data_IF_432245634960
#
_entry.id   IF_432245634960
#
_cell.length_a   1.000
_cell.length_b   1.000
_cell.length_c   1.000
_cell.angle_alpha   90.00
_cell.angle_beta   90.00
_cell.angle_gamma   90.00
#
_symmetry.space_group_name_H-M   'P 1'
#
loop_
_entity.id
_entity.type
_entity.pdbx_description
1 polymer ?
#
# COMPACT_ATOMS: atom_id res chain seq x y z
N UNK A 1 5.01 -11.28 22.27
CA UNK A 1 6.16 -11.33 21.72
C UNK A 1 7.55 -11.18 22.78
N UNK A 2 7.11 -12.39 23.92
CA UNK A 2 7.79 -12.61 25.13
C UNK A 2 9.36 -12.98 24.91
N UNK A 3 9.77 -13.58 23.64
CA UNK A 3 11.11 -14.66 23.21
C UNK A 3 12.07 -13.90 22.82
N UNK A 4 11.79 -12.49 21.67
CA UNK A 4 12.87 -12.21 21.20
C UNK A 4 13.40 -10.83 22.01
N UNK A 5 14.97 -11.07 21.67
CA UNK A 5 15.73 -10.23 22.51
C UNK A 5 16.40 -8.88 21.64
N UNK A 6 15.57 -8.71 20.29
CA UNK A 6 15.74 -7.69 19.22
C UNK A 6 17.29 -7.55 18.65
N UNK A 7 18.10 -8.94 18.65
CA UNK A 7 19.41 -9.26 18.00
C UNK A 7 19.10 -9.91 16.44
N UNK A 8 20.09 -9.82 15.81
CA UNK A 8 19.74 -10.57 14.41
C UNK A 8 19.05 -12.63 14.77
N UNK A 9 20.11 -12.91 15.51
CA UNK A 9 19.70 -14.29 16.02
C UNK A 9 18.89 -14.41 16.41
N UNK A 10 17.90 -13.64 17.30
CA UNK A 10 17.09 -13.39 17.90
C UNK A 10 15.84 -12.27 18.15
N UNK A 11 15.34 -12.24 16.78
CA UNK A 11 14.43 -10.87 15.99
C UNK A 11 13.33 -10.66 17.21
N UNK A 12 12.93 -9.41 17.27
CA UNK A 12 11.48 -9.26 17.68
C UNK A 12 10.52 -9.93 16.63
N UNK A 13 9.35 -10.25 17.07
CA UNK A 13 8.65 -10.71 15.79
C UNK A 13 7.61 -9.89 15.53
N UNK A 14 7.23 -8.40 16.19
CA UNK A 14 6.35 -8.07 15.83
C UNK A 14 7.38 -6.13 15.85
N UNK A 15 6.53 -5.34 14.75
CA UNK A 15 7.41 -4.48 14.72
C UNK A 15 6.66 -3.45 15.94
N UNK A 16 5.64 -3.70 16.65
CA UNK A 16 5.03 -3.29 17.84
C UNK A 16 6.53 -3.50 19.14
N UNK A 17 6.43 -5.02 19.16
CA UNK A 17 7.82 -4.82 20.40
C UNK A 17 8.77 -4.14 20.06
N UNK A 18 9.50 -4.12 18.89
CA UNK A 18 10.88 -4.03 18.56
C UNK A 18 10.91 -2.73 18.55
N UNK A 19 9.32 -1.36 18.56
CA UNK A 19 9.72 -0.02 18.72
C UNK A 19 9.68 0.61 20.31
N UNK A 20 8.62 -0.64 21.14
CA UNK A 20 8.36 0.20 22.65
C UNK A 20 9.18 0.82 23.65
N UNK A 21 10.28 0.38 23.01
CA UNK A 21 11.75 1.22 23.69
C UNK A 21 13.02 1.89 22.59
N UNK A 22 12.63 2.58 21.42
CA UNK A 22 13.21 3.12 20.72
C UNK A 22 12.90 4.49 20.64
N UNK A 23 13.81 4.96 20.42
CA UNK A 23 14.67 7.07 20.56
C UNK A 23 14.63 7.25 19.23
N UNK A 24 14.39 8.82 19.38
CA UNK A 24 14.96 9.75 17.82
C UNK A 24 16.04 9.04 17.32
N UNK A 25 16.44 8.67 16.57
CA UNK A 25 18.06 8.19 15.54
C UNK A 25 18.04 6.88 15.56
N UNK A 26 16.74 5.75 16.57
CA UNK A 26 16.89 4.28 16.03
C UNK A 26 16.10 4.09 15.10
N UNK A 27 16.73 2.59 14.54
CA UNK A 27 16.37 1.98 13.33
C UNK A 27 15.80 0.82 13.50
N UNK A 28 14.27 0.57 13.57
CA UNK A 28 13.91 -0.92 13.64
C UNK A 28 14.15 -1.60 12.40
N UNK A 29 14.97 -2.46 11.91
CA UNK A 29 14.96 -3.28 10.90
C UNK A 29 14.51 -4.48 10.96
N UNK A 30 13.52 -4.40 9.58
CA UNK A 30 11.85 -5.90 9.40
C UNK A 30 13.11 -6.43 8.56
N UNK A 31 12.64 -7.77 8.86
CA UNK A 31 13.28 -8.59 8.18
C UNK A 31 12.57 -9.10 6.44
N UNK A 32 13.48 -9.15 5.16
CA UNK A 32 12.80 -9.49 4.11
C UNK A 32 11.73 -10.53 4.30
N UNK A 33 10.56 -10.46 3.41
CA UNK A 33 9.66 -11.77 3.23
C UNK A 33 10.04 -12.79 2.29
N UNK A 34 9.85 -13.89 2.04
CA UNK A 34 10.60 -14.84 1.53
C UNK A 34 10.23 -14.47 -0.22
N UNK A 35 11.57 -14.69 -0.81
CA UNK A 35 11.21 -14.64 -2.29
C UNK A 35 10.36 -15.28 -3.08
N UNK A 36 9.31 -14.31 -3.98
CA UNK A 36 8.96 -14.98 -4.76
C UNK A 36 8.81 -16.80 -5.39
N UNK A 37 7.70 -17.43 -5.41
CA UNK A 37 7.80 -18.41 -5.81
C UNK A 37 7.24 -19.13 -7.22
N UNK A 38 7.98 -19.05 -8.34
CA UNK A 38 7.50 -19.67 -9.51
C UNK A 38 6.52 -20.70 -9.42
N UNK A 39 5.53 -20.24 -10.54
CA UNK A 39 4.71 -21.05 -10.28
C UNK A 39 4.83 -22.62 -11.53
N UNK A 40 4.65 -23.32 -11.63
CA UNK A 40 4.98 -24.26 -13.00
C UNK A 40 3.97 -24.07 -14.19
N UNK A 41 4.14 -24.26 -15.07
CA UNK A 41 3.45 -23.66 -16.54
C UNK A 41 3.73 -22.14 -16.72
N UNK A 42 2.65 -21.95 -17.75
CA UNK A 42 2.73 -20.25 -17.73
C UNK A 42 1.17 -19.81 -17.58
N UNK A 43 1.14 -19.05 -17.66
CA UNK A 43 -0.54 -18.07 -17.48
C UNK A 43 -1.30 -17.44 -18.79
N UNK A 44 -2.21 -17.18 -19.23
CA UNK A 44 -2.65 -16.67 -19.92
C UNK A 44 -3.83 -15.64 -18.89
N UNK A 45 -3.80 -14.14 -19.14
CA UNK A 45 -4.55 -13.02 -18.52
C UNK A 45 -5.38 -12.46 -20.21
N UNK A 46 -6.26 -12.11 -19.59
CA UNK A 46 -7.68 -11.31 -20.66
C UNK A 46 -7.49 -10.16 -19.91
N UNK A 47 -7.49 -9.06 -20.71
CA UNK A 47 -8.11 -7.76 -20.80
C UNK A 47 -9.43 -7.38 -20.14
N UNK A 48 -10.09 -6.85 -18.94
CA UNK A 48 -11.39 -6.87 -18.28
C UNK A 48 -11.71 -7.80 -17.51
N UNK A 49 -10.88 -9.15 -17.83
CA UNK A 49 -11.43 -10.59 -17.22
C UNK A 49 -10.68 -10.76 -15.45
N UNK A 50 -11.23 -11.15 -14.62
CA UNK A 50 -11.19 -11.92 -13.50
C UNK A 50 -10.40 -13.33 -13.61
N UNK A 51 -10.93 -14.26 -14.52
CA UNK A 51 -10.04 -15.09 -14.74
C UNK A 51 -8.71 -15.53 -15.29
N UNK A 52 -7.79 -16.19 -14.80
CA UNK A 52 -6.67 -16.90 -14.88
C UNK A 52 -6.11 -17.83 -15.70
N UNK A 53 -5.92 -18.40 -16.66
CA UNK A 53 -6.15 -19.68 -17.44
C UNK A 53 -4.18 -20.25 -17.06
N UNK A 54 -4.39 -21.20 -17.01
CA UNK A 54 -2.90 -21.83 -16.99
C UNK A 54 -2.72 -23.21 -17.94
N UNK A 55 -1.38 -23.13 -18.89
CA UNK A 55 -1.01 -24.32 -19.03
C UNK A 55 -0.42 -25.04 -18.73
N UNK A 56 -0.31 -26.33 -18.63
CA UNK A 56 0.63 -27.19 -17.52
C UNK A 56 0.98 -26.56 -16.34
N UNK A 57 -0.48 -25.83 -15.54
CA UNK A 57 -0.21 -25.33 -14.38
C UNK A 57 -0.63 -26.12 -13.45
N UNK A 58 -0.74 -26.41 -12.01
CA UNK A 58 -0.57 -26.99 -10.95
C UNK A 58 -1.22 -25.73 -9.57
N UNK A 59 -2.46 -25.36 -10.40
CA UNK A 59 -2.92 -23.91 -9.24
C UNK A 59 -3.41 -24.52 -7.80
N UNK A 60 -4.18 -25.97 -7.78
CA UNK A 60 -4.76 -25.93 -6.52
C UNK A 60 -3.62 -26.78 -5.29
N UNK A 61 -2.48 -27.06 -5.90
CA UNK A 61 -1.36 -27.40 -5.69
C UNK A 61 -0.38 -26.37 -4.93
N UNK A 62 -0.45 -25.63 -5.82
CA UNK A 62 0.85 -24.23 -5.54
C UNK A 62 -0.32 -23.50 -5.06
N UNK A 63 -1.50 -22.76 -4.98
CA UNK A 63 -2.12 -21.30 -4.97
C UNK A 63 -2.75 -21.78 -3.90
N UNK A 64 -3.11 -21.02 -2.79
CA UNK A 64 -4.05 -20.71 -1.92
C UNK A 64 -4.58 -20.00 -2.26
N UNK A 65 -6.30 -19.90 -1.56
CA UNK A 65 -7.37 -18.36 -1.75
C UNK A 65 -6.65 -17.22 -1.08
N UNK A 66 -6.61 -16.36 -1.36
CA UNK A 66 -5.87 -15.01 -0.65
C UNK A 66 -4.12 -14.71 -1.02
N UNK A 67 -3.88 -15.70 -1.93
CA UNK A 67 -2.56 -15.68 -2.38
C UNK A 67 -2.46 -14.69 -3.73
N UNK A 68 -1.42 -14.15 -3.78
CA UNK A 68 -1.22 -13.09 -4.57
C UNK A 68 0.15 -13.85 -5.59
N UNK A 69 -0.60 -13.13 -7.29
CA UNK A 69 0.49 -13.88 -8.49
C UNK A 69 0.47 -12.66 -8.97
N UNK A 70 1.71 -12.74 -9.22
CA UNK A 70 2.39 -11.69 -10.68
C UNK A 70 1.67 -12.17 -12.03
N UNK A 71 1.62 -10.39 -12.50
CA UNK A 71 0.85 -10.52 -13.77
C UNK A 71 1.64 -9.70 -15.15
N UNK A 72 1.17 -10.40 -16.52
CA UNK A 72 2.31 -9.40 -17.24
C UNK A 72 2.81 -8.19 -17.24
N UNK A 73 1.36 -7.22 -16.83
CA UNK A 73 1.47 -5.82 -16.19
C UNK A 73 2.84 -5.44 -15.23
N UNK A 74 3.31 -6.14 -14.38
CA UNK A 74 4.45 -6.40 -13.26
C UNK A 74 3.64 -6.55 -11.87
N UNK A 75 2.43 -6.00 -12.02
CA UNK A 75 1.74 -6.17 -10.56
C UNK A 75 1.15 -7.38 -10.00
N UNK A 76 0.92 -7.24 -8.94
CA UNK A 76 0.40 -8.61 -8.41
C UNK A 76 -0.87 -8.96 -7.85
N UNK A 77 -1.96 -9.81 -8.17
CA UNK A 77 -3.36 -10.16 -8.08
C UNK A 77 -3.64 -11.20 -7.33
N UNK A 78 -4.77 -10.79 -6.41
CA UNK A 78 -5.26 -11.66 -5.21
C UNK A 78 -5.68 -12.63 -6.03
N UNK A 79 -5.51 -14.20 -5.74
CA UNK A 79 -6.61 -15.03 -5.97
C UNK A 79 -7.52 -15.78 -4.89
N UNK A 80 -8.49 -15.68 -5.37
CA UNK A 80 -9.95 -15.09 -4.65
C UNK A 80 -11.09 -16.90 -4.95
N UNK A 81 -10.75 -17.51 -5.66
CA UNK A 81 -11.12 -18.71 -5.91
C UNK A 81 -9.95 -19.62 -7.13
N UNK A 82 -10.07 -20.85 -6.70
CA UNK A 82 -9.17 -21.96 -7.54
C UNK A 82 -10.04 -23.01 -8.39
N UNK A 83 -10.88 -22.50 -9.34
CA UNK A 83 -11.67 -23.46 -10.17
C UNK A 83 -11.35 -25.28 -10.41
N UNK A 84 -9.61 -25.29 -11.00
CA UNK A 84 -8.70 -26.22 -11.63
C UNK A 84 -7.65 -26.15 -10.85
N UNK A 85 -6.52 -27.22 -11.58
CA UNK A 85 -5.33 -26.93 -11.60
C UNK A 85 -4.58 -26.03 -13.23
N UNK A 86 -5.74 -25.44 -14.05
CA UNK A 86 -5.47 -24.56 -15.24
C UNK A 86 -6.35 -23.31 -15.13
N UNK A 87 -7.42 -23.05 -13.71
CA UNK A 87 -7.90 -21.77 -13.79
C UNK A 87 -8.13 -21.17 -12.26
N UNK A 88 -7.55 -19.96 -11.97
CA UNK A 88 -8.07 -19.13 -11.16
C UNK A 88 -8.61 -17.98 -11.08
N UNK A 89 -9.63 -17.90 -10.22
CA UNK A 89 -10.14 -16.02 -10.04
C UNK A 89 -9.01 -15.47 -9.28
N UNK A 90 -9.32 -13.98 -10.05
CA UNK A 90 -9.17 -12.85 -9.37
C UNK A 90 -9.90 -12.01 -8.78
N UNK A 91 -9.56 -11.43 -7.75
CA UNK A 91 -10.36 -10.58 -6.75
C UNK A 91 -10.74 -9.40 -8.03
N UNK A 92 -9.63 -8.71 -8.72
CA UNK A 92 -10.33 -7.29 -9.42
C UNK A 92 -9.95 -7.83 -10.99
N UNK A 93 -10.28 -7.12 -12.05
CA UNK A 93 -10.22 -7.34 -13.31
C UNK A 93 -8.75 -7.23 -13.76
N UNK A 94 -7.90 -8.17 -14.57
CA UNK A 94 -6.63 -7.48 -14.94
C UNK A 94 -6.82 -6.16 -16.13
N UNK A 95 -6.41 -5.26 -16.10
CA UNK A 95 -6.75 -3.75 -16.46
C UNK A 95 -6.04 -3.78 -18.10
N UNK A 96 -5.17 -4.26 -17.88
CA UNK A 96 -3.71 -4.30 -18.60
C UNK A 96 -4.51 -5.30 -20.63
N UNK A 97 -3.54 -4.84 -21.48
CA UNK A 97 -3.64 -6.03 -22.85
C UNK A 97 -3.40 -7.35 -22.39
N UNK A 98 -4.19 -8.01 -22.97
CA UNK A 98 -4.60 -9.40 -22.97
C UNK A 98 -3.15 -10.40 -23.17
N UNK A 99 -2.61 -11.15 -22.52
CA UNK A 99 -1.29 -11.72 -22.62
C UNK A 99 -1.27 -13.29 -22.44
N UNK A 100 -0.45 -13.75 -23.00
CA UNK A 100 -0.29 -15.72 -22.67
C UNK A 100 1.15 -16.13 -22.40
N UNK A 101 1.21 -17.01 -22.32
CA UNK A 101 2.90 -17.64 -22.05
C UNK A 101 3.51 -16.78 -20.71
N UNK A 102 2.74 -16.02 -20.07
CA UNK A 102 3.85 -15.08 -19.03
C UNK A 102 3.81 -16.38 -17.48
N UNK A 103 5.10 -16.66 -17.27
CA UNK A 103 6.22 -17.08 -16.00
C UNK A 103 5.72 -16.12 -14.38
N UNK A 104 4.13 -16.95 -14.11
CA UNK A 104 3.66 -16.29 -13.29
C UNK A 104 4.67 -17.04 -11.67
N UNK A 105 4.69 -15.75 -10.90
CA UNK A 105 5.16 -16.39 -9.90
C UNK A 105 3.92 -16.04 -8.49
N UNK A 106 4.11 -16.95 -7.45
CA UNK A 106 3.53 -16.37 -5.79
C UNK A 106 4.31 -15.83 -5.07
N UNK A 107 4.14 -14.42 -4.61
CA UNK A 107 4.26 -13.60 -3.94
C UNK A 107 4.55 -14.06 -2.32
N UNK A 108 6.02 -13.93 -2.13
CA UNK A 108 6.22 -14.48 -0.86
C UNK A 108 5.91 -13.28 0.22
N UNK A 109 5.01 -13.85 1.38
CA UNK A 109 4.21 -12.70 2.23
C UNK A 109 4.81 -13.44 3.45
N UNK A 110 4.53 -12.42 4.37
CA UNK A 110 5.02 -12.33 6.01
C UNK A 110 3.06 -12.45 6.16
N UNK A 111 2.90 -13.83 7.02
CA UNK A 111 1.02 -13.55 7.52
C UNK A 111 1.27 -13.12 8.65
N UNK A 112 0.19 -12.72 8.94
CA UNK A 112 -0.05 -11.60 10.10
C UNK A 112 -0.89 -12.69 10.92
N UNK A 113 -1.67 -13.29 10.51
CA UNK A 113 -2.84 -14.40 10.67
C UNK A 113 -3.68 -14.60 10.93
N UNK A 114 -5.11 -15.07 10.82
CA UNK A 114 -6.50 -15.01 10.77
C UNK A 114 -6.77 -13.56 11.54
N UNK A 115 -7.56 -13.11 11.04
CA UNK A 115 -8.28 -11.65 11.97
C UNK A 115 -9.64 -12.06 12.59
N UNK A 116 -9.74 -12.89 13.60
CA UNK A 116 -11.04 -12.42 14.04
C UNK A 116 -11.62 -11.02 14.24
N UNK A 117 -12.63 -11.07 13.61
CA UNK A 117 -12.62 -9.93 13.82
C UNK A 117 -12.89 -8.45 14.83
N UNK A 118 -11.99 -9.00 15.92
CA UNK A 118 -11.65 -7.60 17.37
C UNK A 118 -10.33 -7.87 17.31
N UNK A 119 -9.47 -8.80 16.93
CA UNK A 119 -7.92 -9.25 16.76
C UNK A 119 -7.13 -9.33 15.82
N UNK A 120 -7.49 -8.80 15.18
CA UNK A 120 -6.08 -8.48 13.80
C UNK A 120 -4.97 -7.99 14.36
N UNK A 121 -3.70 -8.72 14.29
CA UNK A 121 -2.56 -8.65 14.88
C UNK A 121 -2.31 -6.81 14.27
N UNK A 122 -2.68 -6.38 14.69
CA UNK A 122 -2.41 -4.38 14.18
C UNK A 122 -0.60 -4.62 14.86
N UNK A 123 0.09 -4.37 13.75
CA UNK A 123 1.64 -3.75 14.22
C UNK A 123 1.36 -2.12 14.50
N UNK A 124 1.41 -1.67 15.69
CA UNK A 124 1.58 -0.61 16.25
C UNK A 124 2.74 -0.28 16.25
N UNK A 125 3.08 1.28 15.70
CA UNK A 125 4.32 2.01 16.40
C UNK A 125 4.59 2.63 17.52
N UNK A 126 5.01 1.99 18.76
CA UNK A 126 5.13 2.52 20.20
C UNK A 126 6.09 3.98 20.21
N UNK A 127 6.85 4.07 19.59
CA UNK A 127 7.79 5.26 19.77
C UNK A 127 7.53 6.47 18.22
N UNK A 128 8.32 7.42 19.03
CA UNK A 128 8.06 8.59 17.65
C UNK A 128 9.49 8.93 17.41
N UNK A 129 10.32 9.13 16.10
CA UNK A 129 11.13 10.57 16.53
C UNK A 129 10.98 11.96 16.73
N UNK A 130 11.98 12.93 16.40
CA UNK A 130 11.76 14.19 16.59
C UNK A 130 12.53 15.04 15.89
N UNK A 131 12.33 16.79 15.97
CA UNK A 131 12.85 17.32 15.13
C UNK A 131 14.28 17.11 14.26
N UNK A 132 14.88 16.58 15.33
CA UNK A 132 16.78 16.27 15.01
C UNK A 132 16.90 14.86 14.50
N UNK A 133 16.25 14.13 14.68
CA UNK A 133 16.17 12.96 14.11
C UNK A 133 14.93 12.02 14.42
N UNK A 134 14.80 11.17 12.75
CA UNK A 134 13.78 10.50 12.79
C UNK A 134 13.98 8.94 13.85
N UNK A 135 12.49 8.40 13.83
CA UNK A 135 12.38 6.67 14.32
C UNK A 135 12.46 6.33 12.85
N UNK A 136 13.39 5.18 12.37
CA UNK A 136 13.45 4.62 11.63
C UNK A 136 12.70 3.09 11.34
N UNK A 137 11.57 2.88 10.34
CA UNK A 137 11.07 1.86 10.46
C UNK A 137 11.44 1.02 8.72
N UNK A 138 12.19 0.48 8.74
CA UNK A 138 13.17 -0.22 7.36
C UNK A 138 12.80 -1.80 7.28
N UNK A 139 11.36 -2.00 5.92
CA UNK A 139 11.67 -3.77 5.66
C UNK A 139 12.70 -3.95 4.92
N UNK A 140 12.88 -5.16 4.29
CA UNK A 140 13.92 -6.02 3.23
C UNK A 140 15.06 -6.43 3.81
N UNK A 141 15.13 -6.34 4.64
CA UNK A 141 16.74 -6.41 5.39
C UNK A 141 16.68 -7.94 5.34
N UNK A 142 18.10 -8.39 5.12
CA UNK A 142 18.61 -9.88 5.36
C UNK A 142 19.03 -9.59 6.54
N UNK A 143 18.75 -10.81 7.57
CA UNK A 143 19.24 -10.36 9.01
C UNK A 143 20.64 -11.06 9.40
N UNK A 144 20.83 -12.03 8.43
CA UNK A 144 22.07 -12.50 8.60
C UNK A 144 23.45 -11.73 7.78
N UNK A 145 23.00 -11.14 7.23
CA UNK A 145 23.82 -10.30 6.29
C UNK A 145 24.04 -9.21 6.32
N UNK A 146 23.11 -8.27 7.36
CA UNK A 146 22.82 -6.80 7.98
C UNK A 146 22.61 -5.78 6.36
N UNK A 147 22.19 -6.53 5.40
CA UNK A 147 22.00 -5.78 3.91
C UNK A 147 20.67 -5.80 3.56
N UNK A 148 20.22 -4.36 3.13
CA UNK A 148 18.92 -4.02 2.53
C UNK A 148 18.15 -4.92 0.99
N UNK A 149 18.07 -6.17 0.98
CA UNK A 149 18.26 -7.09 -0.31
C UNK A 149 16.92 -6.78 -1.12
N UNK A 150 15.66 -6.78 -0.43
CA UNK A 150 14.64 -7.32 -0.69
C UNK A 150 13.30 -6.03 0.03
N UNK A 151 12.22 -7.04 -0.12
CA UNK A 151 11.14 -5.94 -0.01
C UNK A 151 10.63 -6.72 2.10
N UNK A 152 9.58 -6.24 2.46
CA UNK A 152 8.93 -6.59 3.97
C UNK A 152 7.65 -6.40 3.04
N UNK A 153 6.51 -8.24 2.99
CA UNK A 153 5.69 -7.60 2.76
C UNK A 153 4.64 -8.53 3.37
N UNK A 154 3.28 -7.61 4.20
CA UNK A 154 2.55 -8.26 5.46
C UNK A 154 0.99 -8.69 4.90
N UNK A 155 0.56 -9.53 4.94
CA UNK A 155 -1.03 -9.71 4.09
C UNK A 155 -1.39 -10.17 5.68
N UNK A 156 -2.81 -10.00 5.59
CA UNK A 156 -3.87 -10.43 6.13
C UNK A 156 -4.55 -11.68 5.89
N UNK A 157 -4.20 -12.71 6.60
CA UNK A 157 -5.13 -13.83 5.99
C UNK A 157 -6.82 -13.62 6.62
N UNK A 158 -7.59 -14.11 5.79
CA UNK A 158 -8.97 -14.35 6.40
C UNK A 158 -9.88 -14.85 5.59
N UNK A 159 -10.67 -16.00 6.18
CA UNK A 159 -11.49 -17.50 5.63
C UNK A 159 -12.44 -16.67 4.92
N UNK A 160 -12.65 -15.81 4.90
CA UNK A 160 -13.77 -15.51 4.27
C UNK A 160 -13.71 -13.83 3.43
N UNK A 161 -14.20 -13.84 1.98
CA UNK A 161 -13.66 -13.05 1.51
C UNK A 161 -13.54 -11.77 1.10
N UNK A 162 -14.88 -11.26 1.28
CA UNK A 162 -15.21 -9.61 1.89
C UNK A 162 -14.40 -9.12 2.91
N UNK A 163 -14.51 -9.59 3.92
CA UNK A 163 -14.13 -8.67 5.43
C UNK A 163 -12.09 -8.40 5.53
N UNK A 164 -11.90 -7.08 4.96
CA UNK A 164 -10.51 -6.62 5.33
C UNK A 164 -10.78 -5.41 6.75
N UNK A 165 -9.99 -6.07 7.69
CA UNK A 165 -9.77 -6.00 8.93
C UNK A 165 -8.50 -5.44 9.58
N UNK A 166 -8.83 -4.42 10.44
CA UNK A 166 -7.62 -3.89 11.10
C UNK A 166 -6.60 -3.23 10.26
N UNK A 167 -5.27 -2.61 10.87
CA UNK A 167 -4.24 -1.99 10.02
C UNK A 167 -3.28 -2.90 10.08
N UNK A 168 -3.00 -2.70 8.50
CA UNK A 168 -1.10 -3.18 8.73
C UNK A 168 -0.21 -2.39 9.34
N UNK A 169 -0.49 -1.10 9.41
CA UNK A 169 0.65 -0.40 10.44
C UNK A 169 -0.58 0.69 10.93
N UNK A 170 -0.23 0.85 12.20
CA UNK A 170 -1.37 1.76 13.08
C UNK A 170 -0.06 2.87 13.94
N UNK A 171 -0.18 4.38 13.86
CA UNK A 171 -0.04 5.13 14.24
C UNK A 171 -0.40 5.98 14.87
N UNK A 172 -1.24 6.18 16.43
CA UNK A 172 -1.57 7.40 16.99
C UNK A 172 -0.29 8.23 17.68
N UNK A 173 -0.53 9.53 17.33
CA UNK A 173 0.25 10.51 18.09
C UNK A 173 1.50 10.53 17.50
N UNK A 174 2.15 9.82 16.47
CA UNK A 174 3.43 9.24 16.34
C UNK A 174 3.80 10.79 14.92
N UNK A 175 5.25 11.61 15.58
CA UNK A 175 5.20 12.05 14.86
C UNK A 175 7.11 11.45 14.22
N UNK A 176 7.93 12.30 13.39
CA UNK A 176 8.87 12.20 13.16
C UNK A 176 9.25 10.81 12.59
N UNK A 177 8.37 9.92 12.35
CA UNK A 177 8.83 8.19 11.97
C UNK A 177 9.21 8.43 10.02
N UNK A 178 10.43 7.30 10.02
CA UNK A 178 10.61 6.98 8.64
C UNK A 178 10.19 5.65 8.13
N UNK A 179 9.36 5.35 7.57
CA UNK A 179 8.80 4.04 7.09
C UNK A 179 9.70 4.10 5.40
N UNK A 180 10.19 2.94 5.49
CA UNK A 180 10.54 2.39 4.14
C UNK A 180 10.58 0.77 4.03
N UNK A 181 10.29 0.52 2.25
CA UNK A 181 10.31 -0.61 1.72
C UNK A 181 9.04 -1.44 2.55
N UNK A 182 8.06 -1.18 3.44
CA UNK A 182 6.90 -2.15 4.34
C UNK A 182 5.93 -2.24 3.19
N UNK A 183 5.31 -3.22 2.95
CA UNK A 183 4.11 -3.65 2.14
C UNK A 183 3.24 -4.38 3.26
N UNK A 184 1.97 -3.95 2.22
CA UNK A 184 0.33 -3.84 3.36
C UNK A 184 -0.41 -4.42 1.96
N UNK A 185 -0.79 -6.02 2.18
CA UNK A 185 -2.19 -6.38 1.41
C UNK A 185 -3.19 -6.42 2.40
N UNK A 186 -4.56 -6.38 1.80
CA UNK A 186 -5.89 -7.06 2.30
C UNK A 186 -6.13 -6.35 3.90
N UNK A 187 -6.01 -5.61 4.14
CA UNK A 187 -6.17 -4.84 5.45
C UNK A 187 -7.26 -3.47 4.96
N UNK A 188 -7.96 -2.90 5.88
CA UNK A 188 -8.77 -2.65 6.36
C UNK A 188 -7.95 -1.03 5.41
N UNK A 189 -6.89 -0.99 6.81
CA UNK A 189 -6.33 0.27 6.23
C UNK A 189 -4.86 -0.48 6.12
N UNK A 190 -4.03 -0.11 5.17
CA UNK A 190 -2.52 -0.43 4.87
C UNK A 190 -1.53 -0.18 5.73
N UNK A 191 -1.95 1.20 5.98
CA UNK A 191 -1.19 2.40 6.78
C UNK A 191 -2.02 3.12 7.22
N UNK A 192 -1.92 3.37 8.83
CA UNK A 192 -3.21 4.58 9.31
C UNK A 192 -2.37 5.12 10.46
N UNK A 193 -2.56 6.52 9.88
CA UNK A 193 -1.77 7.56 10.40
C UNK A 193 -2.94 8.17 11.35
N UNK A 194 -3.18 8.18 12.73
CA UNK A 194 -4.30 9.36 13.29
C UNK A 194 -3.80 10.05 14.49
N UNK A 195 -4.87 10.56 15.34
CA UNK A 195 -4.15 11.56 17.04
C UNK A 195 -2.71 13.03 16.41
N UNK A 196 -3.19 13.42 15.12
CA UNK A 196 -2.30 14.18 14.64
C UNK A 196 -0.62 14.15 14.51
N UNK A 197 -0.71 13.14 13.88
CA UNK A 197 0.81 12.51 13.55
C UNK A 197 1.52 13.33 12.43
N UNK A 198 2.35 14.45 12.60
CA UNK A 198 2.68 14.71 11.89
C UNK A 198 4.19 14.50 11.55
N UNK A 199 4.97 15.40 10.42
CA UNK A 199 6.18 15.30 9.95
C UNK A 199 6.90 13.58 10.17
N UNK A 200 5.98 13.13 9.22
CA UNK A 200 6.62 11.60 8.46
C UNK A 200 6.79 11.42 7.37
N UNK A 201 7.66 10.45 7.19
CA UNK A 201 8.23 10.04 5.81
C UNK A 201 7.44 9.15 5.32
N UNK A 202 7.17 8.56 4.02
CA UNK A 202 6.92 7.10 4.13
C UNK A 202 7.70 7.15 2.60
N UNK A 203 8.16 6.10 2.33
CA UNK A 203 9.10 5.81 1.38
C UNK A 203 9.05 3.93 0.50
N UNK A 204 8.94 4.27 -0.85
CA UNK A 204 8.63 2.89 -1.39
C UNK A 204 8.10 1.96 -0.50
N UNK A 205 6.61 2.35 0.26
CA UNK A 205 6.21 1.37 0.13
C UNK A 205 4.62 1.18 -0.66
N UNK A 206 4.14 -0.27 -0.69
CA UNK A 206 3.06 -0.99 -1.48
C UNK A 206 2.27 -0.83 -0.47
N UNK A 207 0.59 -0.14 -1.04
CA UNK A 207 -0.37 -0.75 0.04
C UNK A 207 -1.51 -1.03 -1.15
N UNK A 208 -1.62 -2.08 -1.51
CA UNK A 208 -2.56 -2.80 -2.42
C UNK A 208 -3.81 -3.72 -2.08
N UNK A 209 -4.60 -3.67 -2.78
CA UNK A 209 -5.47 -4.56 -2.45
C UNK A 209 -6.10 -4.42 -1.02
N UNK A 210 -6.41 -2.80 -0.24
CA UNK A 210 -6.84 -2.83 1.13
C UNK A 210 -8.05 -2.28 0.95
N UNK A 211 -8.39 -1.51 1.78
CA UNK A 211 -9.81 -0.57 1.83
C UNK A 211 -9.08 0.59 1.64
N UNK A 212 -8.28 1.13 2.08
CA UNK A 212 -7.14 2.09 2.36
C UNK A 212 -5.87 1.79 2.17
N UNK A 213 -5.60 2.19 0.83
CA UNK A 213 -3.98 2.47 0.98
C UNK A 213 -3.05 3.06 2.39
N UNK A 214 -2.75 4.09 2.21
CA UNK A 214 -2.41 5.14 3.14
C UNK A 214 -3.40 5.98 3.24
N UNK A 215 -3.89 5.83 4.68
CA UNK A 215 -4.72 7.16 5.36
C UNK A 215 -3.96 7.65 6.38
N UNK A 216 -4.24 9.09 6.13
CA UNK A 216 -4.04 10.19 7.48
C UNK A 216 -5.10 10.79 7.78
N UNK A 217 -5.48 10.37 8.84
CA UNK A 217 -6.59 11.22 9.66
C UNK A 217 -6.81 12.86 10.05
N UNK A 218 -5.67 12.69 10.37
CA UNK A 218 -5.27 14.13 10.39
C UNK A 218 -3.89 14.01 11.04
N UNK A 219 -3.37 15.03 9.93
CA UNK A 219 -1.41 15.07 10.61
C UNK A 219 -1.03 15.88 9.03
N UNK A 220 0.02 16.82 9.66
CA UNK A 220 0.43 17.62 8.30
C UNK A 220 1.51 17.63 8.33
N UNK A 221 2.31 18.33 7.40
CA UNK A 221 3.76 18.04 7.12
C UNK A 221 4.57 17.17 6.66
N UNK A 222 3.96 15.80 6.22
CA UNK A 222 4.05 14.57 6.14
C UNK A 222 4.19 14.47 4.43
N UNK A 223 5.35 13.72 4.65
CA UNK A 223 5.67 13.26 2.72
C UNK A 223 6.09 12.16 2.69
N UNK A 224 4.84 11.31 1.68
CA UNK A 224 4.93 10.72 0.70
C UNK A 224 6.18 10.50 -0.34
N UNK A 225 6.86 9.10 -0.61
CA UNK A 225 7.62 9.57 -1.79
C UNK A 225 7.55 8.07 -2.28
N UNK A 226 7.42 7.55 -3.97
CA UNK A 226 7.13 6.68 -4.52
C UNK A 226 6.62 5.47 -4.12
N UNK A 227 5.41 6.26 -3.51
CA UNK A 227 3.93 4.89 -3.02
C UNK A 227 3.77 4.00 -3.74
N UNK A 228 3.12 2.81 -3.86
CA UNK A 228 2.33 2.13 -4.84
C UNK A 228 0.85 1.69 -3.95
N UNK A 229 -0.18 2.49 -4.58
CA UNK A 229 -1.17 2.19 -3.25
C UNK A 229 -2.51 1.72 -4.57
N UNK A 230 -2.35 0.80 -5.42
CA UNK A 230 -3.22 0.29 -6.61
C UNK A 230 -4.34 -0.87 -6.08
N UNK A 231 -5.09 -1.02 -6.84
CA UNK A 231 -6.70 -1.45 -6.23
C UNK A 231 -6.78 -1.73 -4.92
N UNK A 232 -7.18 -0.47 -4.52
CA UNK A 232 -7.96 -0.19 -3.25
C UNK A 232 -9.40 0.45 -3.46
N UNK A 233 -9.74 0.42 -2.20
CA UNK A 233 -11.19 1.20 -2.65
C UNK A 233 -10.62 2.78 -2.41
N UNK A 234 -9.78 3.40 -1.89
CA UNK A 234 -9.28 4.85 -2.19
C UNK A 234 -7.83 4.33 -1.82
N UNK A 235 -6.90 4.88 -2.71
CA UNK A 235 -5.03 4.52 -2.86
C UNK A 235 -4.90 5.40 -1.88
N UNK A 236 -4.85 7.01 -1.80
CA UNK A 236 -4.09 8.07 -0.68
C UNK A 236 -4.89 8.72 -0.20
N UNK A 237 -5.53 8.75 1.53
CA UNK A 237 -6.41 9.35 1.79
C UNK A 237 -6.19 10.16 2.68
N UNK A 238 -6.32 11.85 2.85
CA UNK A 238 -5.87 12.09 3.86
C UNK A 238 -7.59 12.91 4.55
N UNK A 239 -7.83 12.93 5.55
CA UNK A 239 -8.72 13.14 6.40
C UNK A 239 -9.14 14.84 6.02
N UNK A 240 -9.85 14.72 7.46
CA UNK A 240 -9.98 16.39 8.25
C UNK A 240 -8.78 17.28 7.99
N UNK A 241 -8.89 18.32 7.58
CA UNK A 241 -7.43 19.92 8.07
C UNK A 241 -6.11 18.85 7.85
N UNK A 242 -5.79 18.11 6.70
CA UNK A 242 -4.81 17.96 6.73
C UNK A 242 -3.77 18.80 5.54
N UNK A 243 -2.56 19.10 6.39
CA UNK A 243 -2.17 20.15 5.46
C UNK A 243 -0.61 20.24 5.03
N UNK A 244 -0.05 20.81 4.56
CA UNK A 244 1.41 21.43 4.23
C UNK A 244 1.83 19.88 3.83
N UNK A 245 1.25 18.69 3.27
CA UNK A 245 1.88 17.70 2.98
C UNK A 245 2.44 17.66 1.79
N UNK A 246 3.50 16.42 0.92
CA UNK A 246 4.30 16.30 0.25
C UNK A 246 3.72 15.24 -0.20
N UNK A 247 3.16 15.06 -1.53
CA UNK A 247 3.38 13.10 -2.30
C UNK A 247 4.11 13.27 -3.72
N UNK A 248 5.07 12.56 -3.72
CA UNK A 248 5.97 12.73 -4.83
C UNK A 248 6.08 11.17 -5.76
N UNK A 249 5.65 11.08 -7.14
CA UNK A 249 6.48 9.74 -7.56
C UNK A 249 5.07 8.55 -7.03
N UNK A 250 3.65 8.92 -6.46
CA UNK A 250 3.09 8.01 -6.36
C UNK A 250 2.35 6.94 -7.38
N UNK A 251 2.40 6.05 -7.14
CA UNK A 251 0.98 5.36 -8.33
C UNK A 251 0.22 4.97 -7.37
N UNK A 252 -1.31 5.21 -7.96
CA UNK A 252 -2.38 5.22 -7.18
C UNK A 252 -3.60 5.26 -8.34
N UNK A 253 -3.35 3.64 -8.92
CA UNK A 253 -3.87 3.26 -10.12
C UNK A 253 -5.01 1.66 -9.95
N UNK A 254 -6.30 1.92 -10.32
CA UNK A 254 -7.11 0.80 -10.66
C UNK A 254 -8.34 1.07 -8.99
N UNK A 255 -8.48 2.22 -8.39
CA UNK A 255 -8.75 2.26 -6.85
C UNK A 255 -10.39 2.44 -6.93
N UNK A 256 -11.50 2.16 -6.48
CA UNK A 256 -13.03 1.58 -6.51
C UNK A 256 -13.33 3.11 -6.37
N UNK A 257 -12.58 4.07 -5.92
CA UNK A 257 -12.75 5.49 -5.51
C UNK A 257 -11.97 6.88 -6.19
N UNK A 258 -10.73 6.95 -5.12
CA UNK A 258 -10.58 8.12 -5.10
C UNK A 258 -8.25 7.65 -5.41
N UNK A 259 -8.03 7.58 -6.19
CA UNK A 259 -6.52 8.05 -6.36
C UNK A 259 -5.81 8.41 -5.12
N UNK A 260 -6.01 9.35 -5.31
CA UNK A 260 -5.31 10.45 -4.19
C UNK A 260 -6.66 11.28 -3.77
N UNK A 261 -7.15 11.36 -2.64
CA UNK A 261 -8.01 12.10 -1.91
C UNK A 261 -7.56 12.77 -0.26
N UNK A 262 -8.09 14.66 -0.75
CA UNK A 262 -8.20 15.35 0.32
C UNK A 262 -9.21 15.42 0.68
N UNK A 263 -9.77 15.13 1.98
CA UNK A 263 -10.97 15.81 2.66
C UNK A 263 -10.71 17.24 3.34
N UNK A 264 -11.37 17.75 3.58
CA UNK A 264 -12.37 18.95 4.20
C UNK A 264 -10.85 20.10 4.63
N UNK A 265 -11.05 21.20 4.35
CA UNK A 265 -10.05 22.24 4.97
C UNK A 265 -8.49 21.50 4.45
N UNK A 266 -7.98 20.96 3.82
CA UNK A 266 -6.69 20.21 3.45
C UNK A 266 -6.05 21.50 2.44
N UNK A 267 -5.05 22.06 2.91
CA UNK A 267 -4.72 23.17 2.46
C UNK A 267 -3.06 23.29 2.02
N UNK A 268 -2.64 24.10 1.33
CA UNK A 268 -0.67 24.19 1.28
C UNK A 268 -0.34 22.69 0.87
N UNK A 269 -1.09 21.93 0.36
CA UNK A 269 -0.57 20.07 -0.74
C UNK A 269 0.10 20.45 -1.36
N UNK A 270 0.90 19.40 -1.68
CA UNK A 270 1.96 19.25 -2.84
C UNK A 270 2.03 18.09 -3.78
N UNK A 271 1.39 17.80 -4.84
CA UNK A 271 1.61 16.29 -5.25
C UNK A 271 2.85 16.31 -7.31
N UNK A 272 3.51 15.77 -6.99
CA UNK A 272 4.20 15.98 -8.25
C UNK A 272 4.48 14.48 -8.81
N UNK A 273 4.44 14.47 -9.79
CA UNK A 273 4.66 12.93 -10.47
C UNK A 273 3.71 12.02 -9.98
N UNK A 274 2.69 12.24 -9.97
CA UNK A 274 1.59 10.79 -9.25
C UNK A 274 1.25 10.50 -10.69
N UNK A 275 0.63 9.20 -10.61
CA UNK A 275 0.01 8.67 -11.42
C UNK A 275 -1.43 8.05 -10.90
N UNK A 276 -2.36 8.12 -11.14
CA UNK A 276 -3.52 8.07 -11.12
C UNK A 276 -4.72 7.93 -12.05
N UNK A 277 -4.10 6.64 -12.32
CA UNK A 277 -5.21 6.37 -13.85
C UNK A 277 -6.01 5.28 -13.09
N UNK A 278 -7.25 4.98 -14.09
CA UNK A 278 -8.48 4.15 -13.65
C UNK A 278 -8.93 4.04 -12.34
N UNK A 279 -9.56 5.29 -11.85
CA UNK A 279 -10.21 5.16 -10.73
C UNK A 279 -11.38 5.98 -10.89
N UNK A 280 -12.22 6.36 -10.14
CA UNK A 280 -13.28 7.17 -9.72
C UNK A 280 -13.22 8.52 -10.48
N UNK A 281 -12.14 8.73 -9.57
CA UNK A 281 -11.55 10.05 -9.01
C UNK A 281 -9.81 9.71 -9.35
N UNK A 282 -9.15 10.80 -10.10
CA UNK A 282 -7.77 10.49 -10.41
C UNK A 282 -7.05 11.05 -9.04
N UNK A 283 -7.03 12.50 -8.63
CA UNK A 283 -7.12 13.25 -7.69
C UNK A 283 -8.07 14.38 -7.07
N UNK A 284 -8.67 14.19 -6.05
CA UNK A 284 -9.75 14.87 -5.80
C UNK A 284 -9.35 15.73 -4.06
N UNK A 285 -9.89 17.16 -4.19
CA UNK A 285 -9.73 17.32 -3.21
C UNK A 285 -11.25 18.68 -3.27
N UNK A 286 -11.93 17.86 -1.80
CA UNK A 286 -13.08 18.33 -1.53
C UNK A 286 -13.66 19.11 -0.63
N UNK A 287 -14.46 20.21 0.19
CA UNK A 287 -14.54 20.90 0.59
C UNK A 287 -13.61 21.98 1.19
N UNK A 288 -13.21 23.34 1.20
CA UNK A 288 -12.64 23.77 1.40
C UNK A 288 -11.01 24.01 1.39
N UNK A 289 -10.58 23.14 0.67
CA UNK A 289 -9.28 22.95 0.17
C UNK A 289 -8.34 23.80 -0.70
N UNK A 290 -8.01 24.40 -0.41
CA UNK A 290 -6.84 25.82 -0.86
C UNK A 290 -5.42 25.63 -0.99
N UNK A 291 -4.88 26.78 -1.94
CA UNK A 291 -3.53 26.46 -1.65
C UNK A 291 -2.87 25.36 -1.88
N UNK A 292 -3.30 24.46 -3.12
CA UNK A 292 -2.94 23.34 -3.32
C UNK A 292 -2.21 23.20 -4.78
N UNK A 293 -0.96 22.78 -4.99
CA UNK A 293 -0.45 22.44 -5.88
C UNK A 293 0.08 21.09 -6.78
N UNK A 294 -0.48 21.11 -7.87
CA UNK A 294 -0.14 19.56 -8.65
C UNK A 294 0.98 19.82 -9.95
N UNK A 295 1.81 18.99 -9.89
CA UNK A 295 2.81 18.96 -11.29
C UNK A 295 3.22 17.82 -11.74
N UNK A 296 2.89 18.14 -13.10
CA UNK A 296 3.30 16.84 -13.52
C UNK A 296 2.72 15.42 -13.33
N UNK A 297 1.30 15.33 -12.87
CA UNK A 297 0.55 14.50 -12.79
C UNK A 297 -0.12 13.87 -13.82
N UNK A 298 -0.06 12.69 -13.95
CA UNK A 298 -1.13 11.33 -14.81
C UNK A 298 -2.37 11.52 -14.70
N UNK A 299 -3.28 11.48 -14.82
CA UNK A 299 -4.85 11.14 -14.13
C UNK A 299 -5.37 10.83 -15.62
N UNK A 300 -5.06 9.51 -16.47
CA UNK A 300 -6.41 8.82 -17.67
C UNK A 300 -7.04 8.10 -17.40
N UNK A 301 -7.87 7.72 -17.79
CA UNK A 301 -9.39 7.05 -18.18
C UNK A 301 -9.57 6.64 -16.51
N UNK A 302 -10.26 7.79 -16.01
CA UNK A 302 -10.91 7.90 -14.78
C UNK A 302 -12.23 7.74 -14.62
N UNK A 303 -12.78 7.39 -14.43
CA UNK A 303 -14.75 7.16 -14.92
C UNK A 303 -15.38 8.34 -14.83
N UNK A 304 -15.00 9.03 -13.98
CA UNK A 304 -15.54 10.18 -13.67
C UNK A 304 -14.53 11.84 -13.95
N UNK A 305 -13.50 11.76 -13.01
CA UNK A 305 -12.73 13.30 -13.34
C UNK A 305 -11.11 12.76 -13.04
N UNK A 306 -10.17 13.81 -13.91
CA UNK A 306 -8.94 13.30 -13.71
C UNK A 306 -8.58 14.00 -12.28
N UNK A 307 -8.95 14.89 -12.43
CA UNK A 307 -8.85 15.74 -11.37
C UNK A 307 -10.21 16.92 -10.77
N UNK A 308 -10.35 16.74 -9.80
CA UNK A 308 -11.53 17.52 -9.08
C UNK A 308 -11.66 18.14 -7.74
N UNK A 309 -11.70 19.50 -7.82
CA UNK A 309 -11.95 20.44 -6.49
C UNK A 309 -13.46 20.55 -6.41
N UNK A 310 -14.00 20.45 -5.22
CA UNK A 310 -14.65 20.81 -5.12
C UNK A 310 -14.78 21.56 -3.62
N UNK A 311 -15.59 23.09 -4.24
CA UNK A 311 -15.73 23.96 -3.04
C UNK A 311 -14.54 24.42 -2.84
N UNK A 312 -13.22 24.41 -3.33
CA UNK A 312 -12.08 24.57 -3.31
C UNK A 312 -11.19 25.87 -4.03
N UNK A 313 -10.16 26.57 -3.71
CA UNK A 313 -9.56 27.98 -4.46
C UNK A 313 -8.94 27.99 -4.44
N UNK A 314 -7.43 28.91 -5.15
CA UNK A 314 -6.18 29.38 -5.35
C UNK A 314 -5.61 27.96 -5.16
N UNK A 315 -6.34 26.78 -6.24
CA UNK A 315 -5.53 25.45 -6.29
C UNK A 315 -4.52 25.36 -7.56
N UNK A 316 -3.41 24.85 -7.96
CA UNK A 316 -2.83 25.51 -8.98
C UNK A 316 -2.50 24.03 -9.41
N UNK A 317 -2.54 23.67 -11.33
CA UNK A 317 -2.24 22.54 -11.51
C UNK A 317 -0.92 22.94 -13.00
N UNK A 318 -0.19 22.77 -12.86
CA UNK A 318 0.95 22.16 -13.94
C UNK A 318 1.53 21.17 -14.70
N UNK A 319 1.33 21.05 -15.70
CA UNK A 319 1.87 19.81 -16.40
C UNK A 319 0.77 18.85 -16.26
N UNK A 320 -0.42 18.95 -16.81
CA UNK A 320 -1.14 17.37 -15.91
C UNK A 320 -1.54 16.52 -17.91
N UNK A 321 -1.13 15.54 -17.82
CA UNK A 321 -1.76 14.15 -18.77
C UNK A 321 -2.92 13.57 -18.11
N UNK A 322 -4.03 13.75 -19.23
CA UNK A 322 -5.33 13.57 -19.09
C UNK A 322 -5.70 12.53 -20.21
N UNK A 323 -6.11 11.49 -20.62
CA UNK A 323 -6.80 11.12 -21.40
C UNK A 323 -8.04 10.31 -20.94
N UNK A 324 -9.23 10.13 -21.37
CA UNK A 324 -10.79 9.88 -21.58
C UNK A 324 -10.39 8.60 -22.08
#
# INVERSE_FOLDING_TARGET
>A
DTNGTGTAANPYKTITKASESRTAGDEVRVAKSPDPTALTGTTAWTLNDTTVTGTDTLFKTQLAIGDFISAPDGNWYEVIALGSNTSATLYKKYPSATASGHSSQKLGVTDTGPAAASAAKVQNVESSGNSSAFLYISGGWDLSTEKQTGQTWFRQMHGTFNNRYGYGLYMTGKSYTNLGKLNFLRYNYGIYYTGSSNNNIITSATCNSNNYGIYYYSGSSNTITSATCNSNTNGIYYGSSSSNNTITSATCNSNGNYGIYYNSSSSNNTITSATCNSNSYGIYYYSGSTNNTITSATCNSNNTNGIYYSSSSNNNIYSLSTSG
#
